data_IF_442427369286
#
_entry.id   IF_442427369286
#
_cell.length_a   1.000
_cell.length_b   1.000
_cell.length_c   1.000
_cell.angle_alpha   90.00
_cell.angle_beta   90.00
_cell.angle_gamma   90.00
#
_symmetry.space_group_name_H-M   'P 1'
#
loop_
_entity.id
_entity.type
_entity.pdbx_description
1 polymer ?
#
# COMPACT_ATOMS: atom_id res chain seq x y z
N UNK A 1 -20.66 -40.97 26.38
CA UNK A 1 -19.72 -40.52 25.78
C UNK A 1 -20.23 -39.94 24.58
N UNK A 2 -21.03 -39.90 24.25
CA UNK A 2 -21.20 -39.17 22.79
C UNK A 2 -21.41 -37.70 22.79
N UNK A 3 -21.80 -36.71 24.13
CA UNK A 3 -21.09 -35.28 24.07
C UNK A 3 -19.94 -35.06 23.84
N UNK A 4 -18.80 -35.62 24.22
CA UNK A 4 -17.18 -35.53 24.16
C UNK A 4 -17.26 -35.49 22.85
N UNK A 5 -17.76 -36.44 21.52
CA UNK A 5 -17.59 -35.80 20.12
C UNK A 5 -18.18 -35.22 19.66
N UNK A 6 -19.07 -34.64 19.90
CA UNK A 6 -19.47 -33.19 19.12
C UNK A 6 -18.92 -31.91 19.93
N UNK A 7 -17.91 -31.88 20.56
CA UNK A 7 -17.00 -30.75 21.54
C UNK A 7 -15.95 -30.71 20.66
N UNK A 8 -15.17 -32.09 20.48
CA UNK A 8 -13.88 -32.30 19.57
C UNK A 8 -14.92 -31.84 17.93
N UNK A 9 -15.53 -32.19 17.62
CA UNK A 9 -16.23 -32.07 16.02
C UNK A 9 -16.28 -30.53 15.76
N UNK A 10 -17.00 -29.57 16.81
CA UNK A 10 -16.96 -28.41 17.26
C UNK A 10 -15.69 -27.40 17.21
N UNK A 11 -14.50 -28.19 17.70
CA UNK A 11 -13.04 -27.46 17.98
C UNK A 11 -12.58 -27.83 16.66
N UNK A 12 -12.48 -28.80 15.96
CA UNK A 12 -11.80 -29.03 14.75
C UNK A 12 -12.41 -28.36 13.56
N UNK A 13 -13.70 -27.88 13.54
CA UNK A 13 -14.53 -26.89 12.30
C UNK A 13 -13.75 -25.63 12.74
N UNK A 14 -13.70 -24.90 14.12
CA UNK A 14 -13.24 -23.70 14.67
C UNK A 14 -11.79 -23.44 14.01
N UNK A 15 -11.09 -23.96 14.27
CA UNK A 15 -9.66 -23.99 13.70
C UNK A 15 -9.68 -24.41 12.14
N UNK A 16 -10.37 -24.80 11.62
CA UNK A 16 -10.24 -25.28 10.22
C UNK A 16 -11.01 -23.66 9.44
N UNK A 17 -11.41 -22.89 10.06
CA UNK A 17 -12.48 -21.83 9.55
C UNK A 17 -11.52 -20.73 9.60
N UNK A 18 -10.84 -21.02 10.64
CA UNK A 18 -9.80 -20.01 10.77
C UNK A 18 -8.26 -19.70 9.96
N UNK A 19 -8.09 -20.88 9.39
CA UNK A 19 -7.05 -21.34 8.68
C UNK A 19 -6.88 -20.84 7.59
N UNK A 20 -8.73 -20.64 7.13
CA UNK A 20 -9.55 -20.59 5.66
C UNK A 20 -9.39 -19.17 5.64
N UNK A 21 -9.62 -18.46 6.69
CA UNK A 21 -9.52 -16.91 7.12
C UNK A 21 -8.57 -16.33 6.74
N UNK A 22 -7.45 -16.95 6.61
CA UNK A 22 -6.12 -15.86 6.54
C UNK A 22 -6.13 -16.38 5.21
N UNK A 23 -6.71 -16.06 4.32
CA UNK A 23 -6.14 -15.83 2.88
C UNK A 23 -5.04 -15.41 3.06
N UNK A 24 -4.14 -15.29 1.92
CA UNK A 24 -3.15 -15.42 1.50
C UNK A 24 -2.62 -13.76 0.97
N UNK A 25 -2.35 -13.47 2.39
CA UNK A 25 -1.52 -11.63 1.86
C UNK A 25 -0.28 -11.80 1.00
N UNK A 26 -0.79 -11.17 -0.25
CA UNK A 26 0.69 -10.80 -0.95
C UNK A 26 1.69 -9.90 0.29
N UNK A 27 2.50 -10.14 -0.44
CA UNK A 27 3.76 -9.46 0.19
C UNK A 27 3.58 -7.72 -0.32
N UNK A 28 2.55 -7.05 -1.39
CA UNK A 28 1.84 -6.55 -1.67
C UNK A 28 0.84 -5.82 -0.94
N UNK A 29 -0.04 -6.66 -0.48
CA UNK A 29 -0.77 -6.49 0.28
C UNK A 29 -0.31 -5.66 1.81
N UNK A 30 0.72 -6.34 2.15
CA UNK A 30 1.55 -5.71 3.08
C UNK A 30 2.28 -4.27 2.98
N UNK A 31 2.57 -3.66 2.00
CA UNK A 31 3.66 -2.64 1.38
C UNK A 31 2.30 -1.90 1.67
N UNK A 32 1.26 -2.27 0.52
CA UNK A 32 0.38 -0.88 0.58
C UNK A 32 -0.34 -0.68 2.13
N UNK A 33 -0.60 -1.87 3.08
CA UNK A 33 -1.04 -1.33 4.24
C UNK A 33 0.06 -0.46 5.01
N UNK A 34 1.02 -0.68 5.12
CA UNK A 34 2.54 -0.02 5.41
C UNK A 34 2.30 1.93 4.76
N UNK A 35 2.00 1.91 3.53
CA UNK A 35 1.78 3.09 3.11
C UNK A 35 0.45 3.76 3.71
N UNK A 36 -0.59 2.91 3.73
CA UNK A 36 -1.91 3.83 4.50
C UNK A 36 -1.44 4.19 6.32
N UNK A 37 -0.96 3.40 6.54
CA UNK A 37 -0.43 3.32 7.93
C UNK A 37 0.62 4.83 8.19
N UNK A 38 1.31 4.84 7.32
CA UNK A 38 2.60 6.16 7.15
C UNK A 38 2.05 7.30 6.84
N UNK A 39 0.66 6.94 6.38
CA UNK A 39 -0.13 7.90 5.62
C UNK A 39 0.28 9.02 3.97
N UNK A 40 1.70 8.36 3.33
CA UNK A 40 2.15 9.15 2.54
C UNK A 40 2.84 8.09 1.55
N UNK A 41 2.50 8.30 0.25
CA UNK A 41 3.71 7.32 -0.46
C UNK A 41 5.05 8.35 -1.11
N UNK A 42 6.37 7.82 -1.21
CA UNK A 42 7.38 8.38 -1.17
C UNK A 42 7.51 8.19 -3.14
N UNK A 43 7.57 9.04 -3.95
CA UNK A 43 7.35 9.20 -5.09
C UNK A 43 8.97 9.85 -5.52
N UNK A 44 9.92 9.10 -6.55
CA UNK A 44 10.82 10.18 -7.29
C UNK A 44 10.52 10.58 -8.43
N UNK A 45 11.41 11.95 -8.06
CA UNK A 45 11.29 12.92 -8.95
C UNK A 45 12.36 13.27 -10.11
N UNK A 46 12.40 13.72 -10.83
CA UNK A 46 13.56 13.86 -12.03
C UNK A 46 13.24 15.43 -12.16
N UNK A 47 12.30 16.05 -12.19
CA UNK A 47 12.35 17.70 -12.44
C UNK A 47 12.26 18.11 -14.28
N UNK A 48 11.32 16.76 -15.02
CA UNK A 48 11.43 16.78 -16.50
C UNK A 48 10.25 17.80 -16.67
N UNK A 49 10.00 19.05 -16.78
CA UNK A 49 8.44 19.44 -17.41
C UNK A 49 7.96 19.31 -18.66
N UNK A 50 6.76 19.02 -18.70
CA UNK A 50 5.87 19.34 -18.07
C UNK A 50 5.18 17.88 -17.12
N UNK A 51 5.35 16.70 -17.30
CA UNK A 51 5.74 15.44 -17.13
C UNK A 51 6.11 15.20 -15.11
N UNK A 52 7.11 16.33 -14.74
CA UNK A 52 7.19 16.26 -13.47
C UNK A 52 8.01 18.17 -13.00
N UNK A 53 7.43 18.49 -12.07
CA UNK A 53 7.93 19.40 -11.76
C UNK A 53 8.24 19.79 -10.64
N UNK A 54 9.26 20.99 -10.02
CA UNK A 54 9.51 20.92 -8.80
C UNK A 54 9.87 22.44 -7.94
N UNK A 55 8.81 23.25 -7.42
CA UNK A 55 8.43 24.45 -7.50
C UNK A 55 9.60 25.29 -6.32
N UNK A 56 9.99 26.17 -6.34
CA UNK A 56 10.86 26.55 -5.11
C UNK A 56 10.78 26.24 -3.94
N UNK A 57 9.19 26.15 -3.16
CA UNK A 57 8.98 25.60 -2.35
C UNK A 57 9.00 23.95 -1.60
N UNK A 58 9.48 23.68 -3.01
CA UNK A 58 9.64 22.41 -2.77
C UNK A 58 7.82 21.17 -3.05
N UNK A 59 7.27 22.12 -3.40
CA UNK A 59 6.07 21.59 -4.03
C UNK A 59 6.20 20.61 -5.16
N UNK A 60 6.02 19.78 -5.61
CA UNK A 60 6.00 18.98 -6.83
C UNK A 60 4.24 18.62 -7.23
N UNK A 61 4.64 18.96 -9.00
CA UNK A 61 3.90 18.75 -9.81
C UNK A 61 3.38 18.47 -11.21
N UNK A 62 2.45 17.91 -12.08
CA UNK A 62 2.83 17.99 -13.11
C UNK A 62 2.06 16.22 -13.79
N UNK A 63 2.24 16.25 -14.92
CA UNK A 63 1.44 14.85 -15.09
C UNK A 63 1.63 13.68 -14.25
N UNK A 64 2.86 13.42 -13.81
CA UNK A 64 3.01 12.01 -13.17
C UNK A 64 2.63 11.90 -11.54
N UNK A 65 3.00 12.92 -11.20
CA UNK A 65 2.71 13.32 -9.43
C UNK A 65 1.36 13.45 -9.48
N UNK A 66 0.42 14.40 -10.16
CA UNK A 66 -1.14 14.53 -10.45
C UNK A 66 -1.59 13.28 -10.31
N UNK A 67 -1.28 12.26 -11.42
CA UNK A 67 -2.11 11.34 -11.15
C UNK A 67 -1.95 9.85 -10.23
N UNK A 68 -0.33 10.07 -9.67
CA UNK A 68 0.31 9.24 -8.68
C UNK A 68 -1.00 9.70 -7.30
N UNK A 69 -0.81 10.94 -7.28
CA UNK A 69 -1.70 11.87 -6.21
C UNK A 69 -2.70 11.34 -6.04
N UNK A 70 -3.84 11.04 -7.40
CA UNK A 70 -4.94 10.66 -7.16
C UNK A 70 -5.33 9.09 -7.03
N UNK A 71 -4.37 8.09 -7.38
CA UNK A 71 -3.93 6.58 -7.49
C UNK A 71 -3.83 6.82 -5.97
N UNK A 72 -3.04 7.06 -5.47
CA UNK A 72 -2.54 7.35 -4.04
C UNK A 72 -3.73 7.34 -2.69
N UNK A 73 -4.62 8.01 -3.71
CA UNK A 73 -5.86 8.89 -2.67
C UNK A 73 -6.80 7.72 -2.40
N UNK A 74 -7.25 7.53 -3.51
CA UNK A 74 -8.20 6.14 -4.54
C UNK A 74 -7.68 4.77 -3.89
N UNK A 75 -6.60 4.72 -3.37
CA UNK A 75 -6.34 3.53 -1.96
C UNK A 75 -6.04 3.89 -0.91
N UNK A 76 -6.48 4.84 -0.32
CA UNK A 76 -6.51 5.49 1.07
C UNK A 76 -5.17 5.79 1.51
N UNK A 77 -4.44 6.61 0.74
CA UNK A 77 -2.78 6.83 0.69
C UNK A 77 -3.27 8.59 0.72
N UNK A 78 -3.31 9.26 1.81
CA UNK A 78 -3.77 10.59 1.39
C UNK A 78 -2.38 11.80 0.76
N UNK A 79 -1.20 11.18 0.66
CA UNK A 79 -0.33 12.01 0.29
C UNK A 79 0.91 11.72 -0.69
N UNK A 80 1.33 12.20 -1.43
CA UNK A 80 2.59 11.84 -1.80
C UNK A 80 3.89 12.86 -1.84
N UNK A 81 4.94 12.12 -0.99
CA UNK A 81 6.23 13.32 -0.96
C UNK A 81 6.95 12.77 -2.23
N UNK A 82 8.24 14.05 -2.45
CA UNK A 82 9.22 14.13 -3.39
C UNK A 82 10.44 13.35 -2.74
N UNK A 83 11.27 12.49 -3.53
CA UNK A 83 12.39 11.96 -3.26
C UNK A 83 12.96 12.99 -4.73
N UNK A 84 13.61 13.51 -4.41
CA UNK A 84 14.11 14.55 -5.70
C UNK A 84 15.99 13.80 -6.18
N UNK A 85 15.62 13.01 -7.27
CA UNK A 85 16.98 12.14 -7.77
C UNK A 85 16.79 12.24 -9.21
N UNK A 86 18.17 12.63 -9.96
CA UNK A 86 18.57 12.50 -11.55
C UNK A 86 17.81 11.23 -11.88
N UNK A 87 17.03 11.03 -12.97
CA UNK A 87 16.34 9.98 -13.88
C UNK A 87 17.43 8.39 -13.97
N UNK A 88 18.74 8.49 -14.09
CA UNK A 88 19.23 7.49 -13.99
C UNK A 88 19.39 6.78 -12.75
N UNK A 89 19.33 7.09 -11.88
CA UNK A 89 19.21 6.97 -9.73
C UNK A 89 18.17 6.74 -8.99
N UNK A 90 16.63 6.52 -10.21
CA UNK A 90 15.65 6.42 -9.61
C UNK A 90 15.41 5.02 -9.54
N UNK A 91 16.65 3.92 -10.53
CA UNK A 91 16.01 2.72 -9.87
C UNK A 91 17.94 1.98 -9.85
#
# INVERSE_FOLDING_TARGET
MKKLGILAGVAGLAVSTMLLASGARSADDAKLEQLKQQGFARVAIANEPPYTAVAADGKVSGAAPDVAREIFKRLGVNDIVASISEYGAMI
#
